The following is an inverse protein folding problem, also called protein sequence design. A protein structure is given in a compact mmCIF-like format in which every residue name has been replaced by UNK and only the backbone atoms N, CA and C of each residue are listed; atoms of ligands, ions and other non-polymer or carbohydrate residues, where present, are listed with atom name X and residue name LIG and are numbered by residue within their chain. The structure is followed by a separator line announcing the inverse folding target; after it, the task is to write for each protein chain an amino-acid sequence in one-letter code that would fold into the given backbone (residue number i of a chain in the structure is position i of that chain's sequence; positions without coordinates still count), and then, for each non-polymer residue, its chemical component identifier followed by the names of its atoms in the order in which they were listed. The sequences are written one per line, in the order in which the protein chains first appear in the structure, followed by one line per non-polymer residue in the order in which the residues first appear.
data_IF_541986991835
#
_entry.id   IF_541986991835
#
_cell.length_a   1.000
_cell.length_b   1.000
_cell.length_c   1.000
_cell.angle_alpha   90.00
_cell.angle_beta   90.00
_cell.angle_gamma   90.00
#
_symmetry.space_group_name_H-M   'P 1'
#
loop_
_entity.id
_entity.type
_entity.pdbx_description
1 polymer ?
#
# COMPACT_ATOMS: atom_id res chain seq x y z
N UNK A 1 0.36 -26.15 -4.90
CA UNK A 1 -0.68 -25.46 -4.78
C UNK A 1 -2.00 -25.73 -5.26
N UNK A 2 -2.80 -25.68 -4.22
CA UNK A 2 -3.90 -25.77 -5.14
C UNK A 2 -4.52 -24.63 -6.27
N UNK A 3 -4.90 -25.19 -7.13
CA UNK A 3 -5.65 -24.23 -8.51
C UNK A 3 -6.96 -24.42 -8.75
N UNK A 4 -7.74 -23.42 -9.51
CA UNK A 4 -8.89 -23.44 -10.33
C UNK A 4 -8.84 -25.01 -11.00
N UNK A 5 -9.92 -24.98 -11.74
CA UNK A 5 -9.86 -26.08 -12.73
C UNK A 5 -10.77 -25.58 -14.17
N UNK A 6 -10.62 -24.45 -14.03
CA UNK A 6 -10.47 -23.36 -15.27
C UNK A 6 -9.79 -22.26 -15.71
N UNK A 7 -9.73 -22.24 -16.98
CA UNK A 7 -9.42 -21.13 -17.58
C UNK A 7 -10.15 -19.68 -17.71
N UNK A 8 -11.49 -19.83 -17.97
CA UNK A 8 -12.48 -18.50 -17.97
C UNK A 8 -12.94 -18.60 -16.97
N UNK A 9 -13.64 -17.57 -16.49
CA UNK A 9 -14.45 -17.47 -14.98
C UNK A 9 -15.80 -17.60 -15.13
N UNK A 10 -16.36 -18.14 -16.61
CA UNK A 10 -17.53 -18.31 -16.79
C UNK A 10 -17.96 -20.01 -16.34
N UNK A 11 -16.98 -20.96 -16.47
CA UNK A 11 -16.81 -22.15 -16.16
C UNK A 11 -16.46 -22.38 -15.28
N UNK A 12 -16.01 -21.43 -14.02
CA UNK A 12 -15.73 -21.83 -12.62
C UNK A 12 -17.20 -22.21 -11.65
N UNK A 13 -16.89 -23.39 -10.78
CA UNK A 13 -17.61 -23.45 -9.52
C UNK A 13 -17.88 -23.18 -8.84
N UNK A 14 -18.71 -23.48 -7.49
CA UNK A 14 -18.80 -22.98 -6.14
C UNK A 14 -17.66 -23.45 -5.51
N UNK A 15 -17.29 -23.96 -5.84
CA UNK A 15 -15.69 -24.79 -4.88
C UNK A 15 -14.31 -24.37 -5.53
N UNK A 16 -14.43 -23.55 -6.47
CA UNK A 16 -13.59 -23.04 -7.16
C UNK A 16 -13.58 -21.74 -6.63
N UNK A 17 -14.84 -20.75 -6.70
CA UNK A 17 -14.88 -19.44 -5.95
C UNK A 17 -14.66 -19.64 -4.35
N UNK A 18 -15.14 -20.49 -4.21
CA UNK A 18 -14.77 -20.61 -2.30
C UNK A 18 -13.44 -20.89 -2.34
N UNK A 19 -12.60 -21.91 -2.45
CA UNK A 19 -11.24 -21.99 -3.15
C UNK A 19 -10.38 -20.51 -3.15
N UNK A 20 -10.84 -19.82 -4.27
CA UNK A 20 -10.41 -18.81 -4.59
C UNK A 20 -10.46 -17.36 -3.52
N UNK A 21 -11.58 -17.14 -2.30
CA UNK A 21 -12.10 -16.66 -1.69
C UNK A 21 -10.87 -16.36 -0.61
N UNK A 22 -10.78 -18.26 -0.14
CA UNK A 22 -10.01 -18.28 0.74
C UNK A 22 -8.63 -18.10 0.76
N UNK A 23 -7.80 -17.96 -0.85
CA UNK A 23 -6.58 -17.98 -0.96
C UNK A 23 -6.02 -16.06 -1.30
N UNK A 24 -7.29 -15.36 -1.66
CA UNK A 24 -7.58 -13.96 -1.38
C UNK A 24 -7.63 -13.41 -0.41
N UNK A 25 -7.95 -13.92 0.60
CA UNK A 25 -8.14 -13.77 1.94
C UNK A 25 -6.76 -13.82 3.09
N UNK A 26 -6.19 -14.85 2.62
CA UNK A 26 -4.82 -14.77 2.97
C UNK A 26 -3.70 -14.19 2.34
N UNK A 27 -4.29 -13.88 0.83
CA UNK A 27 -3.20 -12.96 0.46
C UNK A 27 -3.78 -11.17 0.56
N UNK A 28 -4.40 -11.09 1.32
CA UNK A 28 -5.31 -9.59 1.98
C UNK A 28 -3.93 -9.49 2.88
N UNK A 29 -3.93 -10.70 3.98
CA UNK A 29 -3.58 -10.40 5.03
C UNK A 29 -1.98 -10.25 5.09
N UNK A 30 -1.67 -10.45 4.30
CA UNK A 30 0.06 -10.07 4.01
C UNK A 30 0.26 -8.87 3.12
N UNK A 31 -0.67 -8.17 3.31
CA UNK A 31 -0.35 -6.54 2.58
C UNK A 31 0.78 -5.60 3.60
N UNK A 32 0.33 -5.72 4.47
CA UNK A 32 1.31 -5.10 5.23
C UNK A 32 2.94 -5.28 5.10
N UNK A 33 2.96 -7.01 4.91
CA UNK A 33 4.98 -7.05 4.62
C UNK A 33 4.54 -6.79 3.07
N UNK A 34 3.95 -6.97 2.03
CA UNK A 34 4.19 -6.72 0.60
C UNK A 34 4.65 -4.67 0.69
N UNK A 35 3.53 -4.09 1.68
CA UNK A 35 3.61 -2.43 1.28
C UNK A 35 5.63 -2.03 1.93
N UNK A 36 5.78 -2.85 3.30
CA UNK A 36 7.27 -2.63 3.50
C UNK A 36 8.05 -3.39 2.57
N UNK A 37 7.90 -4.28 2.42
CA UNK A 37 9.13 -4.59 0.89
C UNK A 37 8.81 -3.46 0.13
N UNK A 38 8.16 -3.50 -0.53
CA UNK A 38 8.14 -2.27 -1.69
C UNK A 38 8.79 -1.13 -1.15
N UNK A 39 8.82 -0.44 0.30
CA UNK A 39 9.14 0.60 0.46
C UNK A 39 10.84 0.14 0.54
N UNK A 40 11.21 -1.08 0.94
CA UNK A 40 12.54 -1.34 1.10
C UNK A 40 13.29 -1.07 -0.04
N UNK A 41 12.62 -1.90 -1.51
CA UNK A 41 12.91 -1.72 -2.55
C UNK A 41 13.34 -0.16 -2.98
N UNK A 42 12.31 0.76 -2.85
CA UNK A 42 12.21 2.56 -2.90
C UNK A 42 13.74 2.80 -1.99
N UNK A 43 14.07 1.84 -1.23
CA UNK A 43 15.33 2.84 -0.60
C UNK A 43 16.61 2.16 -1.42
N UNK A 44 17.06 1.56 -2.28
CA UNK A 44 17.45 0.88 -3.54
C UNK A 44 17.46 2.29 -4.88
N UNK A 45 16.62 2.82 -4.48
CA UNK A 45 16.22 3.76 -5.64
C UNK A 45 16.75 5.22 -5.31
N UNK A 46 17.36 5.72 -6.46
CA UNK A 46 17.43 6.97 -6.80
C UNK A 46 16.40 8.04 -7.03
N UNK A 47 16.02 9.22 -6.62
CA UNK A 47 15.35 10.13 -7.79
C UNK A 47 16.09 11.26 -8.03
N UNK A 48 15.61 11.34 -9.25
CA UNK A 48 16.71 12.29 -10.16
C UNK A 48 16.38 14.03 -9.05
N UNK A 49 17.38 14.55 -9.01
CA UNK A 49 17.34 15.53 -8.60
C UNK A 49 17.10 15.85 -6.81
N UNK A 50 17.25 14.48 -5.93
CA UNK A 50 17.03 14.50 -4.81
C UNK A 50 17.97 13.73 -4.21
N UNK A 51 18.53 14.66 -3.13
CA UNK A 51 19.55 13.93 -2.28
C UNK A 51 18.96 12.42 -1.39
N UNK A 52 17.94 12.70 -1.18
CA UNK A 52 17.64 11.20 -0.40
C UNK A 52 15.86 10.27 -1.25
N UNK A 53 16.34 9.28 -0.76
CA UNK A 53 15.47 8.45 -1.50
C UNK A 53 13.72 8.62 -1.34
N UNK A 54 13.14 8.08 -1.80
CA UNK A 54 11.64 7.45 -1.41
C UNK A 54 11.09 7.01 -0.22
N UNK A 55 12.10 5.88 0.20
CA UNK A 55 12.18 5.54 1.34
C UNK A 55 12.55 6.40 2.39
N UNK A 56 13.62 6.93 2.25
CA UNK A 56 14.38 8.31 3.56
C UNK A 56 13.07 9.32 3.52
N UNK A 57 12.61 9.88 2.66
CA UNK A 57 11.26 10.93 2.80
C UNK A 57 10.06 10.24 3.47
N UNK A 58 9.71 9.31 3.09
CA UNK A 58 8.90 8.25 4.18
C UNK A 58 9.09 8.36 5.15
N UNK A 59 9.85 7.65 5.79
CA UNK A 59 10.79 7.45 7.22
C UNK A 59 10.87 8.86 7.72
N UNK A 60 11.36 9.82 7.10
CA UNK A 60 11.12 11.19 7.73
C UNK A 60 9.76 11.99 8.51
N UNK A 61 8.93 11.84 7.45
CA UNK A 61 7.39 12.14 7.18
C UNK A 61 6.74 11.45 8.54
N UNK A 62 6.93 10.02 8.65
CA UNK A 62 6.72 9.60 9.45
C UNK A 62 7.13 9.75 11.02
N UNK A 63 8.31 10.00 11.18
CA UNK A 63 9.25 9.96 12.02
C UNK A 63 8.56 11.51 13.06
N UNK A 64 8.37 12.77 11.81
CA UNK A 64 7.61 13.74 12.47
C UNK A 64 6.32 14.17 12.93
N UNK A 65 5.78 13.11 11.92
CA UNK A 65 4.16 12.51 12.91
C UNK A 65 4.03 12.13 14.14
N UNK A 66 5.06 11.14 13.94
CA UNK A 66 5.15 10.48 15.47
C UNK A 66 5.57 11.46 16.55
N UNK A 67 6.51 12.47 16.10
CA UNK A 67 7.47 13.40 17.72
C UNK A 67 6.12 14.15 17.58
N UNK A 68 5.20 14.81 16.68
CA UNK A 68 4.20 15.42 17.30
C UNK A 68 3.30 15.11 17.97
N UNK A 69 3.20 13.71 18.09
CA UNK A 69 1.83 13.32 18.94
C UNK A 69 0.93 12.85 18.21
N UNK A 70 1.21 12.55 16.95
CA UNK A 70 0.37 11.81 16.02
C UNK A 70 -0.30 10.67 16.30
N UNK A 71 -1.15 10.13 15.87
CA UNK A 71 -1.68 8.83 16.46
C UNK A 71 -1.05 7.60 15.26
N UNK A 72 -1.50 6.64 14.98
CA UNK A 72 -1.01 5.06 14.58
C UNK A 72 -1.63 5.91 12.60
N UNK A 73 -2.88 5.73 12.49
CA UNK A 73 -3.10 5.82 11.52
C UNK A 73 -2.75 7.49 10.77
N UNK A 74 -2.29 8.37 11.56
CA UNK A 74 -1.04 9.50 10.70
C UNK A 74 -0.05 9.21 10.20
N UNK A 75 0.88 8.49 11.51
CA UNK A 75 1.94 8.31 10.88
C UNK A 75 2.22 6.98 10.00
N UNK A 76 1.21 5.98 9.95
CA UNK A 76 1.28 4.93 8.81
C UNK A 76 0.92 6.08 7.48
N UNK A 77 0.24 6.66 7.40
CA UNK A 77 -0.67 7.55 5.72
C UNK A 77 0.56 8.68 5.39
N UNK A 78 1.51 9.03 6.63
CA UNK A 78 2.91 10.04 6.46
C UNK A 78 3.87 9.01 6.11
N UNK A 79 3.84 7.89 6.39
CA UNK A 79 4.81 6.81 5.78
C UNK A 79 4.79 6.45 4.70
N UNK A 80 3.57 6.12 4.11
CA UNK A 80 3.37 5.67 2.68
C UNK A 80 2.48 6.29 1.61
N UNK A 81 2.27 7.98 2.02
CA UNK A 81 1.64 9.31 0.77
C UNK A 81 2.10 9.01 -0.12
N UNK A 82 3.79 8.71 -0.52
CA UNK A 82 4.60 8.79 -1.72
C UNK A 82 4.57 7.58 -2.14
N UNK A 83 3.97 6.14 -1.77
CA UNK A 83 4.49 4.89 -2.26
C UNK A 83 3.88 5.02 -3.97
N UNK A 84 3.17 5.96 -4.56
CA UNK A 84 2.95 4.94 -5.40
C UNK A 84 3.39 5.76 -6.58
N UNK A 85 4.51 7.03 -6.39
CA UNK A 85 5.25 8.18 -7.10
C UNK A 85 5.90 7.62 -7.97
N UNK A 86 6.73 6.37 -7.68
CA UNK A 86 7.11 5.90 -8.84
C UNK A 86 6.43 4.96 -10.14
N UNK A 87 5.27 4.93 -9.77
CA UNK A 87 4.15 4.13 -10.68
C UNK A 87 3.33 5.05 -11.60
N UNK A 88 2.92 6.15 -10.84
CA UNK A 88 1.81 7.42 -11.01
C UNK A 88 1.86 8.75 -10.50
N UNK A 89 3.14 8.69 -10.72
CA UNK A 89 3.57 10.36 -10.19
C UNK A 89 2.60 11.33 -10.53
N UNK A 90 1.53 11.52 -11.57
CA UNK A 90 0.41 12.54 -11.84
C UNK A 90 -0.31 12.57 -10.65
N UNK A 91 -0.70 10.97 -10.19
CA UNK A 91 -1.84 10.95 -8.88
C UNK A 91 -1.37 9.95 -8.04
N UNK A 92 -0.39 9.94 -7.47
CA UNK A 92 0.71 9.26 -6.72
C UNK A 92 -0.61 9.19 -5.10
N UNK A 93 -0.77 10.84 -4.65
CA UNK A 93 -1.81 10.86 -4.05
C UNK A 93 -2.81 9.96 -3.56
N UNK A 94 -3.78 9.89 -4.73
CA UNK A 94 -4.84 8.89 -4.87
C UNK A 94 -4.36 7.76 -4.92
N UNK A 95 -3.76 7.47 -5.64
CA UNK A 95 -3.15 5.73 -5.28
C UNK A 95 -2.88 5.30 -4.12
N UNK A 96 -1.87 6.51 -2.84
CA UNK A 96 -1.47 6.03 -1.88
C UNK A 96 -3.09 6.38 -0.79
N UNK A 97 -3.64 6.78 -1.48
CA UNK A 97 -5.47 6.77 -0.36
C UNK A 97 -5.77 5.54 -0.50
N UNK A 98 -6.27 5.44 -1.78
CA UNK A 98 -6.70 4.10 -2.19
C UNK A 98 -5.40 2.55 -1.65
N UNK A 99 -4.61 2.83 -1.31
CA UNK A 99 -3.57 1.43 -0.79
C UNK A 99 -3.69 1.73 0.93
N UNK A 100 -4.15 3.00 1.44
CA UNK A 100 -4.28 2.84 2.97
C UNK A 100 -5.80 2.63 3.20
N UNK A 101 -6.58 3.52 2.58
CA UNK A 101 -8.29 3.33 2.71
C UNK A 101 -8.45 2.36 3.58
N UNK A 102 -8.07 0.87 3.56
CA UNK A 102 -8.51 -0.23 4.42
C UNK A 102 -8.35 0.13 5.71
N UNK A 103 -7.00 0.54 6.43
CA UNK A 103 -6.33 0.80 7.37
C UNK A 103 -6.84 1.58 8.19
N UNK A 104 -6.68 2.64 7.73
CA UNK A 104 -7.00 4.38 8.72
C UNK A 104 -8.43 4.47 8.25
N UNK A 105 -8.56 5.77 9.24
CA UNK A 105 -9.85 6.77 9.49
C UNK A 105 -10.44 7.34 8.20
N UNK A 106 -11.67 7.26 7.74
CA UNK A 106 -11.94 8.18 6.48
C UNK A 106 -11.51 9.55 6.65
N UNK A 107 -11.12 10.19 7.65
CA UNK A 107 -10.15 11.26 7.73
C UNK A 107 -9.28 11.29 7.07
N UNK A 108 -8.21 10.69 7.57
CA UNK A 108 -6.77 10.63 7.12
C UNK A 108 -6.83 10.27 5.74
N UNK A 109 -7.41 9.07 4.93
CA UNK A 109 -7.61 9.13 3.75
C UNK A 109 -7.83 10.26 2.99
N UNK A 110 -9.27 11.17 3.27
CA UNK A 110 -9.00 11.81 3.06
C UNK A 110 -8.33 13.19 2.68
N UNK A 111 -7.27 13.14 3.56
CA UNK A 111 -6.16 14.40 3.77
C UNK A 111 -5.31 13.97 2.66
N UNK A 112 -5.25 12.41 2.83
CA UNK A 112 -3.69 12.30 2.15
C UNK A 112 -4.30 11.96 0.51
N UNK A 113 -5.46 12.00 -0.32
CA UNK A 113 -6.39 12.02 -1.40
C UNK A 113 -6.37 13.71 -2.10
N UNK A 114 -6.14 14.24 -1.17
CA UNK A 114 -6.45 15.59 -1.31
C UNK A 114 -5.38 16.76 -0.71
#
# INVERSE_FOLDING_TARGET
MATVSFTQMKHGTRQDYAMLQALEHSFYTKTAQRLHDELERQGQDSIDGYLISRLEHGLQSATRAWRDGANDDWVVAALLHDIGDGLAPQNHDRMAAEIIRPFVSEEVTWVIEH
#
